data_IF_776450865366
#
_entry.id   IF_776450865366
#
_cell.length_a   1.000
_cell.length_b   1.000
_cell.length_c   1.000
_cell.angle_alpha   90.00
_cell.angle_beta   90.00
_cell.angle_gamma   90.00
#
_symmetry.space_group_name_H-M   'P 1'
#
loop_
_entity.id
_entity.type
_entity.pdbx_description
1 polymer ?
#
# COMPACT_ATOMS: atom_id res chain seq x y z
N UNK A 1 19.74 -23.67 43.75
CA UNK A 1 19.46 -22.42 43.23
C UNK A 1 20.73 -21.62 41.68
N UNK A 2 21.87 -21.61 41.91
CA UNK A 2 22.84 -21.77 40.83
C UNK A 2 22.83 -22.34 39.56
N UNK A 3 22.30 -23.58 39.61
CA UNK A 3 22.15 -24.53 38.67
C UNK A 3 20.81 -23.87 37.69
N UNK A 4 19.72 -23.27 38.47
CA UNK A 4 18.69 -22.58 37.24
C UNK A 4 18.85 -21.19 36.97
N UNK A 5 19.77 -20.49 37.60
CA UNK A 5 20.48 -19.47 37.32
C UNK A 5 20.78 -19.48 35.94
N UNK A 6 21.33 -20.65 35.94
CA UNK A 6 22.57 -20.94 34.73
C UNK A 6 21.64 -21.56 33.35
N UNK A 7 20.52 -22.11 33.73
CA UNK A 7 19.79 -21.88 32.70
C UNK A 7 19.18 -20.88 32.12
N UNK A 8 18.46 -20.59 33.26
CA UNK A 8 17.93 -19.28 32.55
C UNK A 8 18.69 -18.41 31.70
N UNK A 9 19.72 -18.12 31.87
CA UNK A 9 20.79 -16.97 31.79
C UNK A 9 21.29 -17.70 30.67
N UNK A 10 21.36 -19.18 30.29
CA UNK A 10 22.03 -19.39 29.20
C UNK A 10 20.76 -19.11 27.63
N UNK A 11 19.51 -19.75 28.67
CA UNK A 11 18.12 -19.11 27.55
C UNK A 11 18.31 -17.91 27.13
N UNK A 12 17.83 -17.38 27.98
CA UNK A 12 17.86 -15.79 27.47
C UNK A 12 19.30 -14.96 26.68
N UNK A 13 20.25 -15.53 26.86
CA UNK A 13 21.70 -15.58 25.78
C UNK A 13 20.97 -16.45 24.15
N UNK A 14 20.51 -17.25 24.31
CA UNK A 14 19.92 -17.95 22.95
C UNK A 14 18.86 -16.88 22.52
N UNK A 15 17.97 -16.54 23.24
CA UNK A 15 16.64 -15.63 22.70
C UNK A 15 17.23 -14.30 22.02
N UNK A 16 18.31 -13.87 22.60
CA UNK A 16 19.28 -12.86 22.14
C UNK A 16 19.82 -13.03 20.87
N UNK A 17 20.01 -13.98 20.39
CA UNK A 17 21.39 -14.75 19.91
C UNK A 17 20.44 -14.97 18.26
N UNK A 18 18.95 -15.08 18.72
CA UNK A 18 17.92 -15.58 17.61
C UNK A 18 18.66 -14.33 16.55
N UNK A 19 18.90 -14.55 15.67
CA UNK A 19 18.92 -13.20 14.71
C UNK A 19 17.84 -12.51 14.49
N UNK A 20 17.37 -11.01 14.93
CA UNK A 20 16.21 -10.66 14.40
C UNK A 20 16.11 -10.67 13.20
N UNK A 21 15.61 -11.99 12.00
CA UNK A 21 15.15 -11.76 10.73
C UNK A 21 14.76 -10.39 10.27
N UNK A 22 15.40 -9.71 10.30
CA UNK A 22 15.24 -8.39 9.50
C UNK A 22 14.23 -9.30 8.54
N UNK A 23 13.35 -8.38 9.05
CA UNK A 23 12.10 -9.10 8.26
C UNK A 23 12.59 -8.06 6.60
N UNK A 24 13.27 -9.02 5.91
CA UNK A 24 13.34 -8.19 4.80
C UNK A 24 12.29 -8.46 4.33
N UNK A 25 11.37 -7.37 4.44
CA UNK A 25 10.63 -7.31 3.58
C UNK A 25 10.68 -7.91 2.45
N UNK A 26 10.46 -8.73 1.51
CA UNK A 26 10.18 -9.39 0.32
C UNK A 26 9.45 -8.51 -0.29
N UNK A 27 10.01 -7.60 -0.80
CA UNK A 27 9.19 -6.64 -1.40
C UNK A 27 8.36 -7.19 -2.28
N UNK A 28 7.14 -8.02 -2.13
CA UNK A 28 6.26 -8.25 -3.16
C UNK A 28 5.69 -6.96 -3.55
N UNK A 29 6.54 -6.27 -4.71
CA UNK A 29 5.97 -5.17 -5.52
C UNK A 29 4.22 -5.66 -5.38
N UNK A 30 3.56 -4.84 -5.11
CA UNK A 30 1.97 -4.63 -5.16
C UNK A 30 1.73 -4.68 -7.02
N UNK A 31 2.15 -4.65 -7.55
CA UNK A 31 2.30 -4.44 -8.69
C UNK A 31 3.20 -5.24 -9.77
N UNK A 32 3.45 -5.67 -10.81
CA UNK A 32 4.32 -6.60 -11.66
C UNK A 32 5.08 -5.49 -12.51
N UNK A 33 4.94 -4.35 -12.44
CA UNK A 33 5.50 -3.19 -13.57
C UNK A 33 5.95 -2.24 -12.54
N UNK A 34 6.36 -2.25 -11.21
CA UNK A 34 6.59 -1.40 -10.39
C UNK A 34 7.84 -1.97 -9.89
N UNK A 35 8.35 -3.55 -10.09
CA UNK A 35 9.53 -4.18 -9.48
C UNK A 35 10.52 -3.07 -10.41
N UNK A 36 11.58 -3.12 -9.19
CA UNK A 36 12.92 -1.90 -9.20
C UNK A 36 12.56 -0.88 -9.30
N UNK A 37 11.72 -0.15 -9.78
CA UNK A 37 11.23 0.98 -10.13
C UNK A 37 11.75 1.97 -8.50
N UNK A 38 11.43 3.28 -8.82
CA UNK A 38 11.81 4.31 -7.91
C UNK A 38 10.39 4.15 -6.96
N UNK A 39 9.41 4.05 -7.26
CA UNK A 39 7.84 4.16 -7.28
C UNK A 39 7.83 3.02 -6.27
N UNK A 40 8.10 2.06 -6.26
CA UNK A 40 7.71 0.57 -5.56
C UNK A 40 7.65 1.01 -4.59
N UNK A 41 8.43 0.94 -3.66
CA UNK A 41 8.22 1.85 -2.18
C UNK A 41 7.39 2.52 -1.78
N UNK A 42 7.22 4.01 -2.21
CA UNK A 42 6.03 4.55 -2.07
C UNK A 42 4.60 3.47 -2.68
N UNK A 43 4.77 3.41 -3.68
CA UNK A 43 3.26 2.65 -4.50
C UNK A 43 3.16 1.37 -3.00
N UNK A 44 3.88 0.90 -3.01
CA UNK A 44 3.57 -0.21 -1.99
C UNK A 44 2.82 -0.02 -0.64
N UNK A 45 3.25 1.04 0.12
CA UNK A 45 2.97 1.52 1.07
C UNK A 45 1.60 1.83 0.87
N UNK A 46 1.27 2.91 -0.17
CA UNK A 46 -0.25 3.57 -0.42
C UNK A 46 -0.97 2.55 -0.97
N UNK A 47 -0.62 1.29 -1.52
CA UNK A 47 -1.32 0.30 -1.83
C UNK A 47 -1.84 -0.13 -0.73
N UNK A 48 -0.58 -0.92 0.60
CA UNK A 48 -1.09 -1.13 2.03
C UNK A 48 -2.56 -0.04 2.25
N UNK A 49 -1.93 1.18 2.47
CA UNK A 49 -3.04 1.70 2.97
C UNK A 49 -5.35 2.29 2.27
N UNK A 50 -4.61 1.66 1.33
CA UNK A 50 -5.63 1.63 0.21
C UNK A 50 -5.86 3.29 -0.74
N UNK A 51 -5.03 3.59 -0.72
CA UNK A 51 -5.29 5.21 -1.68
C UNK A 51 -4.83 4.59 -2.95
N UNK A 52 -4.04 3.44 -3.34
CA UNK A 52 -4.35 2.96 -4.84
C UNK A 52 -4.09 1.97 -4.92
N UNK A 53 -5.63 1.42 -5.78
CA UNK A 53 -5.70 0.01 -6.24
C UNK A 53 -5.29 -0.26 -7.45
N UNK A 54 -4.52 0.62 -8.15
CA UNK A 54 -4.13 -0.55 -9.33
C UNK A 54 -4.91 -0.66 -10.79
N UNK A 55 -4.52 -1.24 -11.56
CA UNK A 55 -5.98 -1.41 -13.10
C UNK A 55 -6.47 -2.97 -13.03
N UNK A 56 -7.19 -2.99 -13.51
CA UNK A 56 -8.04 -4.52 -13.33
C UNK A 56 -7.14 -5.43 -14.01
N UNK A 57 -5.86 -4.87 -14.62
CA UNK A 57 -5.60 -5.92 -15.12
C UNK A 57 -3.88 -6.20 -14.25
N UNK A 58 -4.05 -5.60 -12.89
CA UNK A 58 -3.29 -6.18 -11.53
C UNK A 58 -1.39 -4.81 -12.24
N UNK A 59 -1.43 -4.35 -13.39
CA UNK A 59 -0.91 -2.89 -13.44
C UNK A 59 -0.86 -1.63 -12.64
N UNK A 60 0.20 -1.23 -12.00
CA UNK A 60 0.27 0.47 -11.92
C UNK A 60 0.19 1.24 -12.51
N UNK A 61 1.02 1.34 -14.26
CA UNK A 61 1.29 1.91 -15.13
C UNK A 61 2.10 3.20 -14.56
N UNK A 62 3.80 3.11 -13.74
CA UNK A 62 3.88 4.15 -13.27
C UNK A 62 4.27 5.55 -14.28
N UNK A 63 4.35 5.39 -15.40
CA UNK A 63 4.40 6.55 -16.87
C UNK A 63 3.09 6.81 -17.11
N UNK A 64 2.12 6.23 -17.05
CA UNK A 64 0.63 7.26 -17.62
C UNK A 64 0.54 7.82 -16.86
N UNK A 65 0.46 9.22 -17.87
CA UNK A 65 -0.10 10.10 -17.17
C UNK A 65 -1.86 9.84 -16.71
N UNK A 66 -2.23 10.42 -15.52
CA UNK A 66 -3.18 10.65 -14.51
C UNK A 66 -3.86 11.60 -14.91
N UNK A 67 -5.39 11.20 -15.09
CA UNK A 67 -6.79 11.84 -15.54
C UNK A 67 -7.16 12.70 -14.06
N UNK A 68 -8.23 13.19 -14.46
CA UNK A 68 -9.00 14.68 -13.45
C UNK A 68 -9.69 13.52 -12.38
N UNK A 69 -9.90 12.85 -13.04
CA UNK A 69 -10.85 11.12 -12.37
C UNK A 69 -10.00 10.81 -11.13
N UNK A 70 -9.24 9.91 -11.90
CA UNK A 70 -8.35 9.85 -10.98
C UNK A 70 -7.29 10.25 -9.69
N UNK A 71 -6.90 11.74 -10.45
CA UNK A 71 -6.57 12.72 -9.56
C UNK A 71 -7.39 12.59 -8.14
N UNK A 72 -8.98 13.16 -8.31
CA UNK A 72 -9.78 13.26 -7.82
C UNK A 72 -10.16 11.49 -6.60
N UNK A 73 -9.81 10.81 -7.31
CA UNK A 73 -10.46 9.83 -5.92
C UNK A 73 -8.75 9.69 -5.28
N UNK A 74 -8.00 9.53 -5.86
CA UNK A 74 -6.38 9.56 -4.98
C UNK A 74 -6.55 10.75 -3.96
N UNK A 75 -6.83 11.67 -4.13
CA UNK A 75 -7.16 12.82 -3.10
C UNK A 75 -8.13 12.77 -2.31
N UNK A 76 -9.15 12.11 -2.50
CA UNK A 76 -10.33 11.96 -1.47
C UNK A 76 -10.28 10.78 -0.24
N UNK A 77 -9.81 9.32 -1.22
CA UNK A 77 -9.43 8.88 -0.54
C UNK A 77 -7.92 8.75 0.57
N UNK A 78 -6.68 9.46 0.25
CA UNK A 78 -5.61 9.76 0.75
C UNK A 78 -6.25 10.59 2.27
N UNK A 79 -7.13 11.25 2.06
CA UNK A 79 -7.96 12.29 2.88
C UNK A 79 -8.67 11.63 3.83
N UNK A 80 -9.20 10.56 3.73
CA UNK A 80 -9.92 9.67 4.23
C UNK A 80 -11.65 10.00 4.41
N UNK A 81 -11.77 10.44 3.58
CA UNK A 81 -13.37 11.76 3.05
C UNK A 81 -14.54 11.15 2.18
N UNK A 82 -13.42 9.76 1.33
CA UNK A 82 -14.22 8.96 0.33
C UNK A 82 -15.44 8.55 0.84
N UNK A 83 -15.75 8.45 2.15
CA UNK A 83 -17.09 7.68 2.52
C UNK A 83 -18.31 8.71 2.49
N UNK A 84 -18.05 10.00 2.74
CA UNK A 84 -18.70 11.28 2.66
C UNK A 84 -19.34 11.49 1.24
N UNK A 85 -18.80 11.20 0.09
CA UNK A 85 -19.21 11.54 -1.01
C UNK A 85 -20.24 10.65 -1.79
N UNK A 86 -21.49 11.14 -1.59
CA UNK A 86 -22.75 11.21 -1.85
C UNK A 86 -23.17 11.40 -2.84
N UNK A 87 -22.68 12.21 -4.07
CA UNK A 87 -22.67 12.33 -5.33
C UNK A 87 -23.14 11.36 -6.25
N UNK A 88 -24.37 11.49 -6.75
CA UNK A 88 -24.92 10.43 -7.61
C UNK A 88 -24.98 11.08 -8.88
N UNK A 89 -24.36 11.82 -9.74
CA UNK A 89 -24.01 12.76 -10.66
C UNK A 89 -23.10 13.65 -10.85
N UNK A 90 -22.40 14.01 -11.90
CA UNK A 90 -21.26 14.83 -12.32
C UNK A 90 -21.86 15.88 -12.91
N UNK A 91 -21.87 17.25 -12.98
CA UNK A 91 -21.98 18.07 -14.02
C UNK A 91 -21.15 18.24 -14.74
N UNK A 92 -20.07 17.70 -15.38
CA UNK A 92 -19.29 17.43 -15.90
C UNK A 92 -19.79 16.63 -17.60
N UNK A 93 -19.43 17.46 -18.69
CA UNK A 93 -20.28 16.88 -19.48
C UNK A 93 -19.43 15.17 -20.08
N UNK A 94 -18.67 15.10 -19.81
CA UNK A 94 -16.81 14.21 -20.31
C UNK A 94 -17.22 13.43 -19.20
N UNK A 95 -17.80 12.90 -18.48
CA UNK A 95 -17.87 11.36 -17.42
C UNK A 95 -18.28 10.46 -18.38
N UNK A 96 -18.16 10.27 -19.07
CA UNK A 96 -18.55 8.97 -19.97
C UNK A 96 -17.67 7.68 -19.63
N UNK A 97 -16.17 8.26 -19.49
CA UNK A 97 -15.02 7.38 -19.60
C UNK A 97 -15.04 6.95 -18.13
N UNK A 98 -15.68 8.01 -17.16
CA UNK A 98 -15.50 8.00 -15.79
C UNK A 98 -16.65 8.42 -14.77
N UNK A 99 -17.46 7.37 -14.93
CA UNK A 99 -18.46 6.67 -14.62
C UNK A 99 -18.27 6.11 -13.19
N UNK A 100 -17.32 5.13 -13.04
CA UNK A 100 -16.96 4.77 -11.64
C UNK A 100 -16.29 5.72 -10.93
N UNK A 101 -16.04 7.13 -11.23
CA UNK A 101 -15.40 7.70 -10.27
C UNK A 101 -16.70 8.97 -9.61
N UNK A 102 -18.03 8.67 -9.92
CA UNK A 102 -19.27 8.71 -9.14
C UNK A 102 -19.55 8.01 -8.18
N UNK A 103 -19.97 8.35 -6.86
CA UNK A 103 -19.55 7.53 -5.84
C UNK A 103 -20.86 7.05 -5.87
#
# INVERSE_FOLDING_TARGET
MKKVLSIVLSLVLVICMMPVMAFAATSNAAYSDITGEKCEGAVNVLSALGVVDGYEDGSYKPEKVVTRAEMAKLIVTALGVADYATATKSSYSDMANAQWAIP
#
